data_IF_198616129990
#
_entry.id   IF_198616129990
#
_cell.length_a   1.000
_cell.length_b   1.000
_cell.length_c   1.000
_cell.angle_alpha   90.00
_cell.angle_beta   90.00
_cell.angle_gamma   90.00
#
_symmetry.space_group_name_H-M   'P 1'
#
loop_
_entity.id
_entity.type
_entity.pdbx_description
1 polymer ?
#
# COMPACT_ATOMS: atom_id res chain seq x y z
N UNK A 1 -6.34 -3.40 -15.91
CA UNK A 1 -5.68 -3.66 -16.87
C UNK A 1 -5.21 -2.53 -17.20
N UNK A 2 -3.68 -2.68 -16.49
CA UNK A 2 -2.39 -1.92 -17.36
C UNK A 2 -0.92 -2.71 -16.99
N UNK A 3 -0.65 -3.45 -17.46
CA UNK A 3 0.25 -3.88 -17.80
C UNK A 3 0.76 -3.61 -19.18
N UNK A 4 1.80 -3.05 -19.37
CA UNK A 4 2.64 -2.81 -20.62
C UNK A 4 4.04 -3.46 -20.51
N UNK A 5 4.26 -4.67 -21.43
CA UNK A 5 5.22 -5.34 -21.59
C UNK A 5 6.10 -4.36 -22.81
N UNK A 6 7.14 -4.59 -22.39
CA UNK A 6 8.14 -3.78 -23.23
C UNK A 6 8.81 -5.16 -23.59
N UNK A 7 8.90 -5.12 -25.07
CA UNK A 7 10.16 -6.38 -25.35
C UNK A 7 11.58 -5.82 -26.30
N UNK A 8 12.66 -6.55 -26.16
CA UNK A 8 14.07 -6.02 -26.47
C UNK A 8 14.48 -7.89 -26.83
N UNK A 9 14.42 -8.12 -27.98
CA UNK A 9 15.15 -9.46 -28.56
C UNK A 9 14.39 -10.67 -27.60
N UNK A 10 14.92 -11.53 -27.09
CA UNK A 10 13.96 -12.67 -26.06
C UNK A 10 13.28 -12.10 -24.80
N UNK A 11 14.10 -10.96 -24.36
CA UNK A 11 13.40 -10.02 -22.96
C UNK A 11 12.31 -9.46 -23.28
N UNK A 12 11.15 -9.83 -21.97
CA UNK A 12 10.08 -8.91 -22.34
C UNK A 12 10.26 -8.23 -20.48
N UNK A 13 9.39 -7.40 -20.10
CA UNK A 13 9.26 -6.84 -19.11
C UNK A 13 8.04 -6.24 -19.15
N UNK A 14 7.03 -6.41 -18.20
CA UNK A 14 6.13 -6.50 -17.28
C UNK A 14 5.68 -5.31 -16.41
N UNK A 15 5.04 -3.99 -17.02
CA UNK A 15 5.03 -2.73 -15.45
C UNK A 15 3.89 -3.32 -15.15
N UNK A 16 3.82 -3.57 -13.39
CA UNK A 16 2.83 -3.36 -12.72
C UNK A 16 2.44 -2.31 -11.99
N UNK A 17 1.89 -1.41 -12.39
CA UNK A 17 1.35 0.03 -11.59
C UNK A 17 0.04 0.13 -10.56
N UNK A 18 0.68 0.50 -9.31
CA UNK A 18 -0.29 0.89 -8.22
C UNK A 18 -1.02 2.06 -8.17
N UNK A 19 -2.56 2.10 -8.53
CA UNK A 19 -2.86 3.66 -8.25
C UNK A 19 -3.44 3.73 -6.83
N UNK A 20 -3.67 4.82 -6.55
CA UNK A 20 -2.80 5.99 -6.47
C UNK A 20 -1.40 6.76 -6.21
N UNK A 21 -0.95 5.69 -5.97
CA UNK A 21 0.33 6.08 -5.19
C UNK A 21 1.75 5.90 -6.10
N UNK A 22 1.82 5.21 -7.20
CA UNK A 22 2.83 5.74 -8.27
C UNK A 22 3.39 4.76 -8.06
N UNK A 23 3.47 3.70 -7.13
CA UNK A 23 4.87 2.61 -7.09
C UNK A 23 4.87 1.44 -8.43
N UNK A 24 5.38 1.17 -8.79
CA UNK A 24 5.77 0.15 -9.95
C UNK A 24 6.53 -0.81 -9.47
N UNK A 25 6.12 -2.39 -9.94
CA UNK A 25 6.75 -3.28 -9.43
C UNK A 25 6.86 -4.02 -10.76
N UNK A 26 7.61 -5.24 -11.67
CA UNK A 26 8.20 -5.46 -12.67
C UNK A 26 8.14 -7.17 -12.62
N UNK A 27 7.97 -7.67 -14.08
CA UNK A 27 8.31 -8.83 -14.17
C UNK A 27 9.14 -9.17 -15.11
N UNK A 28 10.17 -9.50 -15.45
CA UNK A 28 11.48 -9.21 -16.13
C UNK A 28 11.35 -11.01 -16.83
N UNK A 29 11.09 -10.84 -18.00
CA UNK A 29 10.89 -12.26 -18.53
C UNK A 29 11.88 -12.34 -19.50
N UNK A 30 12.94 -13.99 -19.18
CA UNK A 30 13.38 -14.29 -20.86
C UNK A 30 12.62 -15.50 -21.24
N UNK A 31 12.02 -15.10 -22.81
CA UNK A 31 10.73 -15.56 -22.82
C UNK A 31 11.53 -17.32 -23.67
N UNK A 32 12.45 -17.38 -23.95
CA UNK A 32 13.25 -18.56 -24.60
C UNK A 32 13.31 -19.66 -23.46
N UNK A 33 13.91 -19.56 -22.46
CA UNK A 33 13.89 -20.05 -21.38
C UNK A 33 12.68 -20.22 -20.33
N UNK A 34 11.44 -19.29 -20.72
CA UNK A 34 10.15 -18.97 -20.04
C UNK A 34 10.45 -18.90 -18.62
N UNK A 35 11.87 -18.12 -18.41
CA UNK A 35 12.24 -17.99 -16.32
C UNK A 35 11.90 -16.61 -16.45
N UNK A 36 11.72 -15.94 -14.94
CA UNK A 36 10.75 -14.67 -14.90
C UNK A 36 11.69 -14.51 -13.35
N UNK A 37 11.63 -13.13 -13.36
CA UNK A 37 12.19 -12.31 -11.65
C UNK A 37 11.19 -11.28 -11.81
N UNK A 38 10.67 -11.15 -10.71
CA UNK A 38 10.10 -10.25 -9.79
C UNK A 38 10.78 -9.09 -9.02
N UNK A 39 10.76 -8.03 -9.68
CA UNK A 39 11.28 -6.88 -8.75
C UNK A 39 10.28 -5.78 -8.47
N UNK A 40 10.21 -5.44 -6.95
CA UNK A 40 9.26 -4.35 -6.31
C UNK A 40 7.93 -4.91 -6.34
N UNK A 41 7.84 -6.25 -6.76
CA UNK A 41 6.34 -6.69 -6.12
C UNK A 41 5.40 -6.20 -5.60
N UNK A 42 4.32 -5.56 -5.01
CA UNK A 42 3.59 -5.10 -4.06
C UNK A 42 2.65 -6.49 -3.78
N UNK A 43 2.44 -6.02 -2.24
CA UNK A 43 1.64 -7.46 -1.43
C UNK A 43 0.34 -7.96 -2.41
N UNK A 44 -0.27 -6.08 -2.41
CA UNK A 44 -1.63 -6.28 -3.21
C UNK A 44 -1.77 -6.82 -4.67
N UNK A 45 -0.70 -7.12 -5.28
CA UNK A 45 -0.51 -7.47 -6.93
C UNK A 45 0.25 -8.93 -6.77
N UNK A 46 0.53 -9.48 -5.81
CA UNK A 46 1.23 -11.30 -5.95
C UNK A 46 -0.05 -11.33 -7.12
N UNK A 47 -1.38 -11.57 -6.77
CA UNK A 47 -2.24 -12.04 -7.74
C UNK A 47 -1.99 -12.41 -8.97
N UNK A 48 -1.77 -10.62 -9.62
CA UNK A 48 -1.83 -10.30 -10.39
C UNK A 48 -0.08 -10.66 -11.58
N UNK A 49 0.75 -10.87 -10.67
CA UNK A 49 2.05 -11.67 -11.02
C UNK A 49 2.09 -12.94 -11.26
N UNK A 50 1.09 -13.89 -10.54
CA UNK A 50 0.45 -15.26 -10.61
C UNK A 50 -0.06 -15.35 -11.71
N UNK A 51 -1.28 -14.67 -12.12
CA UNK A 51 -1.76 -14.44 -13.27
C UNK A 51 -0.98 -14.19 -14.20
N UNK A 52 0.21 -13.42 -14.73
CA UNK A 52 1.05 -13.21 -15.47
C UNK A 52 2.05 -14.29 -15.59
N UNK A 53 2.32 -14.76 -14.85
CA UNK A 53 3.02 -16.00 -14.64
C UNK A 53 2.37 -17.24 -15.44
N UNK A 54 0.96 -17.58 -15.26
CA UNK A 54 0.07 -18.65 -15.30
C UNK A 54 0.24 -18.72 -16.97
N UNK A 55 -0.57 -17.47 -17.33
CA UNK A 55 -0.41 -17.05 -18.53
C UNK A 55 -0.05 -17.23 -19.97
N UNK A 56 1.33 -17.13 -19.37
CA UNK A 56 2.44 -17.27 -20.65
C UNK A 56 3.01 -18.80 -20.07
N UNK A 57 2.83 -19.22 -18.94
CA UNK A 57 3.58 -20.76 -18.49
C UNK A 57 5.04 -20.55 -18.01
N UNK A 58 4.95 -19.61 -17.24
CA UNK A 58 6.50 -19.14 -17.19
C UNK A 58 6.85 -19.50 -15.57
N UNK A 59 8.18 -19.31 -15.38
CA UNK A 59 8.84 -20.05 -14.13
C UNK A 59 9.50 -18.94 -12.89
N UNK A 60 8.62 -18.55 -11.83
CA UNK A 60 9.54 -17.36 -11.09
C UNK A 60 10.89 -17.93 -10.67
N UNK A 61 12.04 -17.69 -11.58
CA UNK A 61 13.36 -17.80 -10.50
C UNK A 61 13.61 -16.72 -9.40
N UNK A 62 12.91 -15.92 -9.12
CA UNK A 62 13.87 -15.10 -8.54
C UNK A 62 12.57 -13.88 -8.12
N UNK A 63 12.62 -13.73 -7.02
CA UNK A 63 12.01 -12.43 -6.25
C UNK A 63 13.05 -11.53 -5.69
N UNK A 64 12.85 -10.41 -5.55
CA UNK A 64 13.41 -8.80 -4.72
C UNK A 64 12.75 -8.02 -4.54
N UNK A 65 13.38 -6.84 -3.68
CA UNK A 65 12.68 -5.38 -3.59
C UNK A 65 14.53 -5.14 -4.01
N UNK A 66 14.16 -4.17 -4.48
CA UNK A 66 15.72 -2.90 -4.86
C UNK A 66 15.98 -2.59 -3.70
N UNK A 67 14.66 -2.51 -2.69
CA UNK A 67 15.49 -1.45 -1.52
C UNK A 67 14.39 -2.15 -0.10
N UNK A 68 14.57 -2.07 1.11
CA UNK A 68 13.40 -2.21 2.06
C UNK A 68 12.41 -0.97 1.85
N UNK A 69 11.26 -1.30 1.61
CA UNK A 69 9.92 -0.24 0.82
C UNK A 69 9.47 -0.25 2.25
N UNK A 70 8.95 1.41 2.23
CA UNK A 70 8.48 2.04 3.57
C UNK A 70 7.05 2.67 3.54
N UNK A 71 6.71 2.51 2.26
CA UNK A 71 5.65 3.19 1.72
C UNK A 71 4.32 2.06 1.37
N UNK A 72 5.12 0.83 0.84
CA UNK A 72 3.72 -0.10 0.88
C UNK A 72 4.51 -1.33 1.12
N UNK A 73 3.92 -2.54 1.16
CA UNK A 73 3.85 -4.13 1.55
C UNK A 73 4.37 -4.69 0.66
N UNK A 74 5.30 -5.38 0.83
CA UNK A 74 6.27 -6.03 -0.63
C UNK A 74 5.71 -7.38 -0.22
N UNK A 75 5.48 -7.69 -1.52
CA UNK A 75 4.77 -9.15 -1.75
C UNK A 75 5.87 -10.33 -2.22
N UNK A 76 7.37 -9.97 -2.25
CA UNK A 76 8.38 -10.93 -2.73
C UNK A 76 8.36 -12.09 -1.38
N UNK A 77 8.33 -12.12 -0.68
CA UNK A 77 7.63 -13.38 0.53
C UNK A 77 6.68 -14.03 -0.23
N UNK A 78 5.69 -13.49 -0.40
CA UNK A 78 4.22 -14.23 -0.49
C UNK A 78 4.61 -14.74 -2.17
N UNK A 79 5.01 -14.32 -2.71
CA UNK A 79 5.15 -14.45 -4.26
C UNK A 79 6.21 -16.09 -4.59
N UNK A 80 7.60 -16.03 -3.49
CA UNK A 80 8.69 -17.10 -3.08
C UNK A 80 7.55 -18.23 -2.71
N UNK A 81 7.21 -17.97 -1.24
CA UNK A 81 6.12 -19.52 -0.84
C UNK A 81 5.46 -19.64 -1.97
N UNK A 82 4.80 -18.67 -2.79
CA UNK A 82 3.51 -19.49 -3.75
C UNK A 82 4.21 -20.36 -4.82
N UNK A 83 5.15 -19.75 -5.27
CA UNK A 83 5.95 -20.19 -6.27
C UNK A 83 7.28 -21.27 -5.92
N UNK A 84 7.79 -21.40 -4.86
CA UNK A 84 9.31 -21.78 -4.67
C UNK A 84 10.12 -20.96 -5.50
N UNK A 85 9.68 -19.80 -5.71
CA UNK A 85 11.38 -18.59 -5.98
C UNK A 85 12.29 -18.12 -4.85
N UNK A 86 13.28 -18.02 -5.30
CA UNK A 86 14.69 -17.75 -4.23
C UNK A 86 14.66 -16.08 -4.54
N UNK A 87 14.50 -15.90 -2.62
CA UNK A 87 14.26 -14.48 -2.46
C UNK A 87 15.50 -13.96 -2.78
N UNK A 88 15.73 -13.01 -3.11
CA UNK A 88 16.91 -12.14 -3.35
C UNK A 88 17.31 -10.85 -2.72
N UNK A 89 17.99 -10.48 -1.79
CA UNK A 89 18.15 -9.35 -1.44
C UNK A 89 19.66 -8.66 -1.20
N UNK A 90 19.90 -7.31 -1.16
CA UNK A 90 20.98 -6.62 -0.59
C UNK A 90 21.59 -7.32 0.48
N UNK A 91 23.07 -7.36 0.46
CA UNK A 91 23.84 -7.62 1.95
C UNK A 91 23.57 -6.86 3.08
N UNK A 92 23.50 -5.70 2.56
CA UNK A 92 23.23 -4.51 3.98
C UNK A 92 21.52 -4.53 4.25
N UNK A 93 21.02 -5.13 3.46
CA UNK A 93 19.53 -5.71 3.89
C UNK A 93 18.97 -6.44 5.32
N UNK A 94 18.45 -5.73 6.35
CA UNK A 94 18.19 -6.85 7.33
C UNK A 94 16.84 -7.32 7.26
N UNK A 95 16.68 -7.67 6.39
CA UNK A 95 15.63 -8.89 6.12
C UNK A 95 15.61 -9.93 6.45
N UNK A 96 14.76 -11.11 7.36
CA UNK A 96 15.09 -11.72 8.26
C UNK A 96 14.62 -12.80 7.36
N UNK A 97 14.71 -14.13 7.81
CA UNK A 97 14.66 -15.47 7.04
C UNK A 97 15.24 -15.68 5.73
N UNK A 98 15.00 -16.61 5.16
CA UNK A 98 15.76 -17.25 3.88
C UNK A 98 15.55 -16.39 2.83
N UNK A 99 17.17 -15.85 2.33
CA UNK A 99 17.37 -15.15 1.16
C UNK A 99 19.14 -14.86 0.59
N UNK A 100 19.12 -15.02 -0.47
CA UNK A 100 19.90 -14.98 -1.17
C UNK A 100 20.49 -13.81 -1.46
N UNK A 101 21.87 -13.35 -0.64
CA UNK A 101 22.36 -12.38 -0.39
C UNK A 101 23.07 -11.84 -1.45
N UNK A 102 23.49 -10.18 -1.97
CA UNK A 102 24.09 -9.82 -3.22
C UNK A 102 24.66 -8.64 -2.74
N UNK A 103 25.90 -8.25 -3.56
CA UNK A 103 26.26 -6.79 -3.31
C UNK A 103 26.78 -6.43 -5.02
N UNK A 104 26.92 -5.23 -5.57
CA UNK A 104 27.41 -4.51 -6.58
C UNK A 104 28.28 -5.67 -6.86
N UNK A 105 28.34 -5.18 -8.18
CA UNK A 105 29.57 -6.59 -9.14
C UNK A 105 28.80 -7.81 -9.45
N UNK A 106 28.11 -8.57 -8.68
CA UNK A 106 27.30 -9.68 -8.83
C UNK A 106 26.37 -10.39 -10.15
N UNK A 107 26.85 -10.99 -10.34
CA UNK A 107 25.81 -11.35 -11.52
C UNK A 107 24.88 -12.90 -11.80
N UNK A 108 23.64 -12.62 -11.53
CA UNK A 108 22.43 -13.26 -11.48
C UNK A 108 22.09 -14.21 -12.92
N UNK A 109 21.94 -15.28 -13.23
CA UNK A 109 20.85 -15.75 -14.75
C UNK A 109 20.00 -16.00 -14.39
N UNK A 110 19.38 -14.88 -15.42
CA UNK A 110 17.86 -15.08 -15.84
C UNK A 110 17.75 -15.88 -16.63
N UNK A 111 17.40 -17.76 -16.81
CA UNK A 111 17.76 -18.18 -18.07
C UNK A 111 18.54 -17.73 -18.71
N UNK A 112 18.95 -17.40 -20.50
CA UNK A 112 19.85 -16.97 -21.36
C UNK A 112 20.76 -15.79 -20.38
N UNK A 113 19.73 -14.90 -19.67
CA UNK A 113 20.46 -13.51 -19.78
C UNK A 113 21.01 -13.18 -18.57
N UNK A 114 22.14 -12.33 -18.68
CA UNK A 114 22.50 -12.24 -17.45
C UNK A 114 21.88 -11.08 -16.92
N UNK A 115 21.57 -11.08 -15.60
CA UNK A 115 21.35 -9.44 -14.58
C UNK A 115 23.01 -9.83 -13.62
N UNK A 116 23.28 -8.21 -13.89
CA UNK A 116 24.26 -7.48 -13.03
C UNK A 116 23.79 -6.81 -12.10
N UNK A 117 24.18 -6.80 -10.78
CA UNK A 117 23.97 -6.14 -9.77
C UNK A 117 24.80 -5.15 -9.33
N UNK A 118 23.83 -3.55 -9.25
CA UNK A 118 24.74 -2.79 -8.74
C UNK A 118 24.11 -2.18 -7.35
N UNK A 119 25.25 -1.85 -6.70
CA UNK A 119 24.93 -0.99 -5.51
C UNK A 119 24.59 0.58 -5.81
N UNK A 120 22.81 0.98 -5.13
CA UNK A 120 22.55 1.84 -5.28
C UNK A 120 22.69 2.76 -4.21
N UNK A 121 23.13 2.57 -3.24
CA UNK A 121 23.09 3.44 -2.07
C UNK A 121 22.59 4.49 -1.88
N UNK A 122 21.94 5.51 -1.38
CA UNK A 122 21.40 6.99 -1.56
C UNK A 122 19.68 6.89 -0.43
N UNK A 123 18.97 6.10 -1.37
CA UNK A 123 17.83 6.43 -0.93
C UNK A 123 17.44 5.47 0.47
N UNK A 124 18.02 4.62 0.09
CA UNK A 124 18.35 3.82 1.75
C UNK A 124 19.67 3.12 1.52
N UNK A 125 20.40 2.32 2.51
CA UNK A 125 21.63 1.79 2.53
C UNK A 125 21.37 0.81 1.95
N UNK A 126 20.75 -0.01 1.76
CA UNK A 126 20.33 -1.48 1.41
C UNK A 126 19.97 -1.44 -0.21
N UNK A 127 19.82 -0.29 -1.21
CA UNK A 127 19.20 -0.23 -2.35
C UNK A 127 20.16 -0.65 -3.13
N UNK A 128 19.54 -1.38 -4.41
CA UNK A 128 20.31 -1.96 -5.72
C UNK A 128 19.69 -1.41 -6.99
N UNK A 129 20.44 -1.64 -8.18
CA UNK A 129 20.13 -1.85 -9.12
C UNK A 129 19.75 -2.37 -9.58
N UNK A 130 19.43 -3.00 -10.57
CA UNK A 130 19.59 -4.12 -11.60
C UNK A 130 19.95 -3.96 -13.08
N UNK A 131 20.40 -4.32 -14.26
CA UNK A 131 21.01 -4.02 -15.24
C UNK A 131 20.82 -5.63 -15.96
N UNK A 132 19.93 -5.28 -17.19
CA UNK A 132 19.25 -7.09 -17.77
C UNK A 132 19.36 -6.51 -19.17
N UNK A 133 20.38 -6.75 -20.34
CA UNK A 133 20.52 -6.50 -21.47
C UNK A 133 20.46 -4.54 -21.65
N UNK A 134 19.64 -4.04 -22.45
CA UNK A 134 19.28 -2.34 -22.20
C UNK A 134 18.76 -1.74 -20.83
N UNK A 135 18.11 -2.47 -20.45
CA UNK A 135 17.63 -2.42 -19.28
C UNK A 135 17.91 -2.06 -18.09
N UNK A 136 17.77 -1.23 -16.96
CA UNK A 136 18.24 -0.93 -15.55
C UNK A 136 16.55 -0.28 -14.65
N UNK A 137 16.81 -1.17 -13.70
CA UNK A 137 16.46 -1.68 -12.64
C UNK A 137 16.69 -0.49 -11.67
N UNK A 138 15.98 0.98 -11.39
CA UNK A 138 16.68 2.14 -10.67
C UNK A 138 16.17 1.60 -9.24
N UNK A 139 15.09 1.22 -8.87
CA UNK A 139 14.27 1.47 -7.54
C UNK A 139 13.65 2.98 -7.60
N UNK A 140 14.11 3.39 -6.07
CA UNK A 140 14.15 4.67 -5.56
C UNK A 140 15.21 5.15 -6.09
N UNK A 141 16.40 4.93 -6.65
CA UNK A 141 17.42 5.60 -6.86
C UNK A 141 17.21 6.60 -7.82
N UNK A 142 16.89 6.34 -8.94
CA UNK A 142 16.71 7.61 -10.03
C UNK A 142 15.12 6.88 -10.49
N UNK A 143 14.45 8.43 -10.69
CA UNK A 143 12.86 8.20 -11.25
C UNK A 143 13.28 8.89 -12.71
N UNK A 144 11.89 9.23 -13.69
CA UNK A 144 11.78 10.16 -14.70
C UNK A 144 11.77 11.86 -14.12
N UNK A 145 12.52 12.58 -14.39
CA UNK A 145 12.53 13.96 -13.81
C UNK A 145 13.11 14.42 -12.39
N UNK A 146 13.43 13.30 -12.04
CA UNK A 146 13.33 12.89 -10.26
C UNK A 146 14.59 12.07 -9.84
N UNK A 147 14.37 11.99 -8.36
CA UNK A 147 15.43 10.92 -7.92
C UNK A 147 14.87 10.66 -6.24
N UNK A 148 15.02 9.27 -5.59
CA UNK A 148 14.16 9.53 -4.30
C UNK A 148 14.76 9.84 -3.47
N UNK A 149 13.98 10.51 -2.25
CA UNK A 149 14.13 11.19 -1.01
C UNK A 149 15.49 10.36 -0.21
N UNK A 150 16.15 11.15 0.36
CA UNK A 150 17.19 10.70 1.27
C UNK A 150 17.32 10.88 2.63
N UNK A 151 15.96 11.16 3.42
CA UNK A 151 15.94 12.03 4.72
C UNK A 151 15.23 10.58 6.15
N UNK A 152 15.34 9.53 4.93
CA UNK A 152 14.40 8.42 6.45
C UNK A 152 15.58 7.53 5.92
N UNK A 153 15.49 6.23 6.74
CA UNK A 153 15.73 5.01 7.01
C UNK A 153 17.93 4.63 6.99
N UNK A 154 18.09 5.76 7.07
CA UNK A 154 19.26 5.94 6.59
C UNK A 154 19.89 6.49 5.18
N UNK A 155 19.57 7.03 4.75
CA UNK A 155 18.87 7.36 3.51
C UNK A 155 20.48 8.64 3.50
N UNK A 156 21.24 8.74 2.09
CA UNK A 156 22.34 9.61 1.50
C UNK A 156 22.40 10.51 0.76
N UNK A 157 22.07 11.43 0.53
CA UNK A 157 21.99 12.52 -0.60
C UNK A 157 23.52 12.28 -0.70
N UNK A 158 24.82 12.21 -0.27
CA UNK A 158 26.01 12.27 -0.89
C UNK A 158 26.29 11.05 -1.10
N UNK A 159 25.45 9.78 -0.74
CA UNK A 159 25.76 8.64 -1.55
C UNK A 159 25.26 8.59 -2.99
N UNK A 160 23.91 8.89 -2.67
CA UNK A 160 22.60 9.19 -3.89
C UNK A 160 23.80 10.17 -5.43
N UNK A 161 24.29 10.91 -5.09
CA UNK A 161 25.06 11.73 -5.61
C UNK A 161 26.10 10.53 -6.89
N UNK A 162 26.59 10.31 -5.67
CA UNK A 162 27.75 8.85 -6.55
C UNK A 162 26.92 7.72 -7.17
N UNK A 163 25.89 7.10 -6.81
CA UNK A 163 25.13 6.49 -7.31
C UNK A 163 24.43 6.81 -9.11
N UNK A 164 23.81 8.28 -8.66
CA UNK A 164 23.30 9.09 -10.10
C UNK A 164 24.55 8.80 -11.25
N UNK A 165 26.29 9.31 -10.78
CA UNK A 165 27.12 9.34 -11.18
C UNK A 165 27.72 8.32 -12.15
N UNK A 166 26.96 7.21 -11.87
CA UNK A 166 27.00 5.43 -11.98
C UNK A 166 26.37 5.25 -13.29
N UNK A 167 25.58 5.66 -12.87
CA UNK A 167 24.01 5.91 -13.85
C UNK A 167 24.13 6.11 -15.19
N UNK A 168 24.93 7.76 -14.71
CA UNK A 168 25.10 8.62 -15.49
C UNK A 168 26.13 7.65 -16.60
N UNK A 169 27.38 6.96 -16.56
CA UNK A 169 27.94 6.40 -17.67
C UNK A 169 27.54 5.38 -18.00
N UNK A 170 26.20 4.94 -18.11
CA UNK A 170 25.48 4.62 -18.69
C UNK A 170 25.53 4.42 -20.33
N UNK A 171 25.23 3.27 -21.32
CA UNK A 171 24.87 3.72 -22.82
C UNK A 171 23.82 4.78 -22.63
N UNK A 172 23.20 5.54 -23.21
CA UNK A 172 22.22 6.89 -23.42
C UNK A 172 21.70 6.29 -24.01
N UNK A 173 20.75 5.47 -24.63
CA UNK A 173 19.81 4.25 -24.68
C UNK A 173 19.05 3.53 -23.86
N UNK A 174 19.85 3.44 -22.70
CA UNK A 174 19.45 2.30 -21.90
C UNK A 174 17.95 2.92 -20.92
N UNK A 175 17.19 1.97 -20.86
CA UNK A 175 16.05 2.49 -20.90
C UNK A 175 15.93 1.91 -19.07
N UNK A 176 15.27 2.80 -18.05
CA UNK A 176 15.51 3.11 -16.88
C UNK A 176 13.86 2.68 -16.33
N UNK A 177 14.04 1.92 -16.09
CA UNK A 177 12.80 1.37 -15.11
C UNK A 177 12.71 1.77 -13.58
N UNK A 178 12.11 2.39 -12.82
CA UNK A 178 12.53 3.47 -11.31
C UNK A 178 11.35 2.16 -10.69
N UNK A 179 11.54 2.84 -9.40
CA UNK A 179 10.28 2.23 -8.15
C UNK A 179 9.01 2.78 -8.19
N UNK A 180 9.04 3.85 -8.81
CA UNK A 180 7.94 5.12 -8.59
C UNK A 180 7.69 5.90 -9.72
N UNK A 181 6.28 6.23 -10.24
CA UNK A 181 6.09 7.20 -11.51
C UNK A 181 5.37 8.54 -10.80
N UNK A 182 5.79 9.55 -10.79
CA UNK A 182 5.09 10.77 -10.15
C UNK A 182 4.43 11.50 -11.13
N UNK A 183 5.24 11.24 -12.66
CA UNK A 183 4.51 12.76 -13.36
C UNK A 183 4.10 11.64 -15.18
N UNK A 184 3.58 10.37 -14.43
CA UNK A 184 2.93 9.82 -15.93
C UNK A 184 3.54 9.15 -16.49
N UNK A 185 5.08 8.95 -16.59
CA UNK A 185 6.32 8.79 -17.30
C UNK A 185 7.07 7.58 -16.59
N UNK A 186 6.44 6.02 -16.82
CA UNK A 186 7.24 4.80 -15.82
C UNK A 186 8.28 4.19 -16.19
N UNK A 187 8.73 4.72 -17.16
CA UNK A 187 9.68 4.43 -18.38
C UNK A 187 10.51 5.62 -19.03
N UNK A 188 12.24 5.84 -18.65
CA UNK A 188 12.81 7.10 -18.93
C UNK A 188 14.28 5.93 -19.35
N UNK A 189 14.67 7.64 -20.39
CA UNK A 189 16.31 6.69 -20.47
C UNK A 189 17.66 7.15 -19.80
N UNK A 190 18.13 6.77 -19.94
CA UNK A 190 19.55 7.83 -19.42
C UNK A 190 20.00 9.24 -19.92
N UNK A 191 19.33 8.80 -20.89
CA UNK A 191 20.02 10.28 -22.41
C UNK A 191 19.01 11.39 -21.95
N UNK A 192 17.79 10.67 -21.60
CA UNK A 192 17.07 11.74 -21.53
C UNK A 192 17.03 12.35 -20.27
N UNK A 193 17.34 11.20 -19.12
CA UNK A 193 17.78 12.02 -17.82
C UNK A 193 18.48 12.87 -17.60
N UNK A 194 19.51 12.59 -18.55
CA UNK A 194 20.98 13.34 -18.78
C UNK A 194 20.80 15.15 -19.75
N UNK A 195 19.68 15.16 -20.51
CA UNK A 195 18.78 16.09 -21.06
C UNK A 195 18.33 16.94 -19.82
N UNK A 196 17.06 15.89 -19.46
CA UNK A 196 16.07 16.81 -18.85
C UNK A 196 16.43 16.73 -16.87
N UNK A 197 16.93 16.11 -16.27
CA UNK A 197 16.61 15.91 -15.23
C UNK A 197 17.68 16.32 -14.41
N UNK A 198 17.02 17.66 -13.45
CA UNK A 198 17.77 18.52 -12.51
C UNK A 198 18.63 18.14 -11.61
N UNK A 199 18.47 16.92 -10.95
CA UNK A 199 19.13 15.86 -9.76
C UNK A 199 20.43 14.91 -10.69
N UNK A 200 19.89 14.67 -11.61
CA UNK A 200 21.18 13.86 -12.44
C UNK A 200 21.83 14.97 -13.12
N UNK A 201 21.51 16.85 -14.01
CA UNK A 201 22.44 17.30 -14.02
C UNK A 201 23.28 17.90 -13.50
N UNK A 202 23.04 17.73 -11.99
CA UNK A 202 23.60 18.64 -10.61
C UNK A 202 25.19 18.05 -10.56
N UNK A 203 26.13 19.01 -10.67
CA UNK A 203 27.50 18.78 -10.61
C UNK A 203 28.38 19.28 -9.26
N UNK A 204 27.41 20.02 -8.23
CA UNK A 204 27.87 20.19 -6.96
C UNK A 204 27.40 19.48 -6.21
N UNK A 205 28.46 18.95 -5.69
CA UNK A 205 27.61 17.84 -4.50
C UNK A 205 27.00 18.79 -3.19
N UNK A 206 27.63 19.50 -2.97
CA UNK A 206 26.98 20.40 -1.37
C UNK A 206 25.93 20.91 -1.91
N UNK A 207 25.20 21.71 -3.10
CA UNK A 207 24.14 22.16 -3.67
C UNK A 207 23.28 20.92 -3.70
N UNK A 208 23.74 19.69 -4.57
CA UNK A 208 23.15 18.48 -4.14
C UNK A 208 22.46 17.54 -2.82
N UNK A 209 23.36 17.79 -1.98
CA UNK A 209 22.91 17.41 -0.79
C UNK A 209 22.16 18.45 0.00
N UNK A 210 22.21 19.79 -0.41
CA UNK A 210 21.27 20.49 0.00
C UNK A 210 20.33 20.77 -0.31
N UNK A 211 19.91 20.37 -1.49
CA UNK A 211 18.37 20.35 -1.92
C UNK A 211 17.62 18.89 -1.46
N UNK A 212 18.34 17.66 -1.24
CA UNK A 212 17.78 16.30 -1.02
C UNK A 212 17.71 16.50 0.62
N UNK A 213 18.17 17.60 1.64
CA UNK A 213 18.17 17.70 3.23
C UNK A 213 17.20 18.56 3.73
N UNK A 214 15.94 18.32 3.14
CA UNK A 214 14.48 18.82 3.95
C UNK A 214 14.07 17.83 4.18
N UNK A 215 13.79 17.63 5.51
CA UNK A 215 13.10 16.79 6.54
C UNK A 215 11.73 16.76 6.64
N UNK A 216 11.13 16.11 6.21
CA UNK A 216 9.60 15.72 6.67
C UNK A 216 9.33 14.78 7.64
N UNK A 217 8.02 14.93 8.56
CA UNK A 217 7.63 13.73 9.51
C UNK A 217 7.52 12.38 8.38
N UNK A 218 8.08 11.40 9.36
CA UNK A 218 7.83 10.03 8.78
C UNK A 218 6.05 9.57 8.50
N UNK A 219 4.98 9.11 7.45
CA UNK A 219 4.53 8.37 7.60
C UNK A 219 3.53 7.58 8.38
N UNK A 220 2.86 7.72 9.34
CA UNK A 220 2.04 6.74 10.57
C UNK A 220 2.39 5.32 10.15
N UNK A 221 2.37 5.21 9.03
CA UNK A 221 2.44 3.66 8.86
C UNK A 221 3.67 3.01 8.52
N UNK A 222 4.53 3.73 8.24
CA UNK A 222 5.80 3.17 7.91
C UNK A 222 6.37 2.69 9.09
N UNK A 223 6.44 2.80 10.28
CA UNK A 223 7.01 1.59 10.88
C UNK A 223 6.29 0.24 10.88
N UNK A 224 4.97 0.00 10.73
CA UNK A 224 4.28 -1.23 10.62
C UNK A 224 4.81 -1.79 9.27
N UNK A 225 4.98 -1.42 8.12
CA UNK A 225 5.39 -1.65 6.46
C UNK A 225 6.90 -1.64 6.98
N UNK A 226 7.38 -0.81 7.56
CA UNK A 226 8.79 -1.74 7.57
C UNK A 226 9.16 -2.93 8.22
N UNK A 227 8.70 -3.10 9.33
CA UNK A 227 8.59 -4.35 10.28
C UNK A 227 8.52 -5.27 9.56
N UNK A 228 7.05 -5.56 8.34
CA UNK A 228 6.67 -6.08 7.61
C UNK A 228 7.44 -6.73 6.64
N UNK A 229 8.47 -6.03 5.77
CA UNK A 229 9.05 -6.11 4.61
C UNK A 229 10.45 -6.62 5.40
N UNK A 230 10.80 -6.11 6.78
CA UNK A 230 12.12 -7.16 7.19
C UNK A 230 11.88 -7.94 7.57
N UNK A 231 10.21 -8.50 7.60
CA UNK A 231 9.92 -9.73 8.12
C UNK A 231 9.88 -10.32 9.67
N UNK A 232 10.25 -9.39 10.39
CA UNK A 232 10.35 -8.82 11.72
C UNK A 232 9.38 -9.08 12.22
N UNK A 233 7.67 -9.41 11.86
CA UNK A 233 6.77 -10.22 12.49
C UNK A 233 5.84 -11.00 11.30
N UNK A 234 5.74 -12.14 11.66
CA UNK A 234 5.13 -12.93 10.76
C UNK A 234 3.58 -13.05 10.94
N UNK A 235 3.14 -11.97 10.22
CA UNK A 235 1.78 -11.67 10.04
C UNK A 235 1.27 -13.12 9.60
N UNK A 236 0.73 -14.02 10.56
CA UNK A 236 -0.15 -15.37 10.32
C UNK A 236 -1.59 -15.06 9.11
N UNK A 237 -1.59 -15.82 8.41
CA UNK A 237 -2.78 -15.50 7.16
C UNK A 237 -3.78 -16.29 7.33
N UNK A 238 -5.16 -16.23 7.51
CA UNK A 238 -6.59 -17.39 7.52
C UNK A 238 -6.87 -17.50 6.17
N UNK A 239 -7.25 -18.40 5.22
CA UNK A 239 -8.35 -18.76 4.16
C UNK A 239 -9.50 -18.47 4.37
N UNK A 240 -10.45 -17.77 3.48
CA UNK A 240 -11.57 -17.34 3.63
C UNK A 240 -12.57 -18.42 4.22
N UNK A 241 -12.36 -19.78 3.46
CA UNK A 241 -13.15 -21.02 3.29
C UNK A 241 -12.62 -21.87 5.09
N UNK A 242 -11.40 -21.81 5.29
CA UNK A 242 -10.97 -21.83 6.98
C UNK A 242 -11.47 -21.59 7.72
N UNK A 243 -11.54 -20.04 7.41
CA UNK A 243 -12.16 -19.18 8.81
C UNK A 243 -13.37 -18.96 8.78
N UNK A 244 -14.30 -19.32 7.97
CA UNK A 244 -16.12 -19.63 8.01
C UNK A 244 -16.15 -21.08 8.40
N UNK A 245 -15.39 -22.27 8.16
CA UNK A 245 -15.31 -23.20 8.65
C UNK A 245 -15.32 -23.04 10.63
N UNK A 246 -14.07 -22.01 11.12
CA UNK A 246 -13.59 -21.98 12.63
C UNK A 246 -14.88 -21.49 13.00
N UNK A 247 -16.19 -20.31 11.66
CA UNK A 247 -16.89 -19.53 12.39
C UNK A 247 -17.96 -20.71 12.83
N UNK A 248 -18.40 -21.86 12.19
CA UNK A 248 -19.46 -22.66 11.94
C UNK A 248 -19.11 -23.47 13.45
N UNK A 249 -18.11 -23.62 13.86
CA UNK A 249 -18.68 -25.02 14.80
C UNK A 249 -18.16 -24.07 16.29
N UNK A 250 -18.10 -23.19 16.74
CA UNK A 250 -17.98 -22.40 18.19
C UNK A 250 -18.32 -21.02 17.84
N UNK A 251 -17.72 -19.91 18.79
CA UNK A 251 -17.84 -18.64 18.86
C UNK A 251 -16.65 -17.79 17.80
N UNK A 252 -15.86 -18.48 16.88
CA UNK A 252 -15.15 -18.10 16.04
C UNK A 252 -14.53 -17.04 16.71
N UNK A 253 -13.40 -16.65 15.95
CA UNK A 253 -12.13 -15.69 16.28
C UNK A 253 -13.39 -14.40 16.10
N UNK A 254 -12.82 -13.32 16.57
CA UNK A 254 -13.01 -11.94 17.19
C UNK A 254 -13.21 -11.72 15.80
N UNK A 255 -13.79 -11.07 14.75
CA UNK A 255 -13.33 -10.67 13.45
C UNK A 255 -13.35 -9.06 13.51
N UNK A 256 -11.79 -8.05 13.47
CA UNK A 256 -11.63 -7.11 13.35
C UNK A 256 -11.67 -6.33 11.97
N UNK A 257 -13.11 -5.73 11.49
CA UNK A 257 -12.49 -4.79 10.19
C UNK A 257 -12.67 -3.47 10.54
N UNK A 258 -10.92 -3.08 9.49
CA UNK A 258 -9.91 -2.26 9.76
C UNK A 258 -10.37 -1.25 8.49
N UNK A 259 -11.32 -1.58 7.91
CA UNK A 259 -12.19 -0.52 6.64
C UNK A 259 -12.85 0.85 6.96
N UNK A 260 -13.03 1.72 6.35
CA UNK A 260 -14.00 3.09 6.31
C UNK A 260 -15.53 2.49 6.89
N UNK A 261 -15.76 3.22 7.84
CA UNK A 261 -16.97 2.86 8.25
C UNK A 261 -18.13 2.10 7.17
N UNK A 262 -18.02 2.96 6.17
CA UNK A 262 -19.09 3.20 5.00
C UNK A 262 -18.70 2.10 4.13
N UNK A 263 -17.58 1.71 4.19
CA UNK A 263 -17.39 0.11 3.14
C UNK A 263 -17.59 -0.83 3.98
N UNK A 264 -18.07 -0.85 5.68
CA UNK A 264 -18.24 -1.91 6.92
C UNK A 264 -20.35 -1.85 6.25
N UNK A 265 -20.47 -0.24 6.65
CA UNK A 265 -22.00 -0.53 6.08
C UNK A 265 -22.45 -0.88 5.03
N UNK A 266 -21.75 -0.61 3.58
CA UNK A 266 -22.33 -1.91 2.41
C UNK A 266 -21.67 -3.10 2.54
N UNK A 267 -20.93 -3.10 2.70
CA UNK A 267 -21.01 -5.09 2.77
C UNK A 267 -19.81 -5.62 4.17
N UNK A 268 -20.62 -6.76 4.43
CA UNK A 268 -19.51 -7.10 5.98
C UNK A 268 -19.76 -8.38 6.23
N UNK A 269 -18.79 -9.06 6.86
CA UNK A 269 -19.19 -10.24 7.77
C UNK A 269 -19.78 -10.56 8.50
N UNK A 270 -20.80 -11.05 9.24
CA UNK A 270 -21.90 -10.99 10.29
C UNK A 270 -20.48 -11.35 11.89
N UNK A 271 -21.48 -10.36 12.61
CA UNK A 271 -20.62 -10.25 14.19
C UNK A 271 -19.14 -9.81 14.13
N UNK A 272 -18.76 -8.84 12.83
CA UNK A 272 -17.57 -7.87 12.93
C UNK A 272 -17.35 -6.87 13.26
N UNK A 273 -16.34 -6.85 14.00
CA UNK A 273 -16.38 -4.90 14.75
C UNK A 273 -15.35 -3.97 13.88
N UNK A 274 -15.65 -3.13 13.34
CA UNK A 274 -15.06 -1.92 12.63
C UNK A 274 -14.69 -1.20 13.76
N UNK A 275 -13.41 -1.56 13.27
CA UNK A 275 -12.16 -0.12 14.33
C UNK A 275 -11.30 0.50 12.94
N UNK A 276 -11.13 1.21 11.90
CA UNK A 276 -10.95 2.03 11.07
C UNK A 276 -9.83 2.16 11.28
N UNK A 277 -8.69 1.67 10.58
CA UNK A 277 -7.42 1.27 10.72
C UNK A 277 -6.82 2.90 11.47
N UNK A 278 -7.20 4.16 10.93
CA UNK A 278 -7.00 5.43 11.34
C UNK A 278 -6.90 5.43 12.72
N UNK A 279 -8.00 4.62 13.24
CA UNK A 279 -8.59 4.53 15.04
C UNK A 279 -8.06 3.61 15.14
N UNK A 280 -7.44 2.86 14.90
CA UNK A 280 -7.24 1.61 15.48
C UNK A 280 -6.22 1.91 16.59
N UNK A 281 -5.16 3.06 16.60
CA UNK A 281 -4.50 3.36 17.90
C UNK A 281 -5.39 3.80 18.95
N UNK A 282 -6.88 4.77 19.09
CA UNK A 282 -7.14 4.91 20.10
C UNK A 282 -8.45 4.40 20.11
N UNK A 283 -8.31 3.47 20.09
CA UNK A 283 -9.49 2.17 20.32
C UNK A 283 -8.95 0.85 20.35
N UNK A 284 -8.07 0.71 20.68
CA UNK A 284 -7.59 -0.31 20.79
C UNK A 284 -7.95 -1.23 22.46
N UNK A 285 -8.00 -0.57 23.15
CA UNK A 285 -8.89 -1.22 24.10
C UNK A 285 -10.46 -1.95 23.77
N UNK A 286 -10.92 -1.56 22.86
CA UNK A 286 -12.54 -2.38 22.17
C UNK A 286 -11.67 -3.81 21.71
N UNK A 287 -11.00 -4.03 21.48
CA UNK A 287 -10.38 -4.85 20.98
C UNK A 287 -9.85 -5.71 22.20
N UNK A 288 -10.39 -5.86 23.45
CA UNK A 288 -10.09 -6.34 24.68
C UNK A 288 -10.05 -8.16 24.77
N UNK A 289 -9.26 -8.43 24.92
CA UNK A 289 -8.39 -9.42 25.63
C UNK A 289 -8.56 -10.45 24.82
N UNK A 290 -8.90 -10.99 23.58
CA UNK A 290 -9.42 -11.69 22.89
C UNK A 290 -8.00 -12.13 22.68
N UNK A 291 -7.83 -13.91 22.53
CA UNK A 291 -6.68 -14.04 22.18
C UNK A 291 -6.88 -15.13 20.63
N UNK A 292 -7.86 -14.67 20.11
CA UNK A 292 -7.58 -15.12 18.61
C UNK A 292 -8.30 -13.68 17.80
N UNK A 293 -7.82 -13.02 17.38
CA UNK A 293 -8.17 -11.66 16.46
C UNK A 293 -8.54 -12.20 14.81
N UNK A 294 -9.46 -12.10 14.09
CA UNK A 294 -8.86 -11.80 12.81
C UNK A 294 -9.04 -10.95 11.82
N UNK A 295 -8.36 -9.83 11.42
CA UNK A 295 -8.15 -8.61 10.84
C UNK A 295 -8.82 -8.76 9.50
N UNK A 296 -9.54 -8.08 8.76
CA UNK A 296 -10.25 -8.27 7.87
C UNK A 296 -9.94 -6.65 7.04
N UNK A 297 -10.02 -6.20 5.62
CA UNK A 297 -10.05 -5.49 5.18
C UNK A 297 -10.33 -5.69 3.67
N UNK A 298 -10.42 -4.71 2.84
CA UNK A 298 -10.76 -4.83 1.36
C UNK A 298 -10.10 -5.83 0.89
N UNK A 299 -8.65 -6.07 0.38
CA UNK A 299 -7.29 -6.69 0.18
C UNK A 299 -6.41 -7.79 0.51
N UNK A 300 -6.46 -6.94 1.85
CA UNK A 300 -5.54 -7.79 2.94
C UNK A 300 -4.69 -6.85 4.18
N UNK A 301 -4.54 -5.83 2.79
CA UNK A 301 -3.07 -4.53 3.23
C UNK A 301 -3.31 -3.39 4.40
N UNK A 302 -4.52 -3.17 5.10
CA UNK A 302 -4.90 -2.22 5.59
C UNK A 302 -4.71 -3.53 7.11
N UNK A 303 -4.96 -4.61 6.93
CA UNK A 303 -5.42 -5.64 7.84
C UNK A 303 -3.68 -6.06 8.32
N UNK A 304 -2.61 -6.11 6.92
CA UNK A 304 -1.87 -6.44 7.61
C UNK A 304 -1.12 -5.64 8.14
N UNK A 305 -1.01 -3.97 8.00
CA UNK A 305 -0.74 -3.06 8.69
C UNK A 305 -1.43 -2.81 9.95
N UNK A 306 -2.52 -3.36 10.27
CA UNK A 306 -3.37 -3.31 11.74
C UNK A 306 -2.71 -4.70 12.45
N UNK A 307 -2.43 -5.74 11.49
CA UNK A 307 -1.85 -6.65 12.77
C UNK A 307 -0.50 -6.07 13.61
N UNK A 308 0.33 -5.62 12.97
CA UNK A 308 1.60 -5.18 12.60
C UNK A 308 1.36 -4.34 14.01
N UNK A 309 0.70 -3.71 13.93
CA UNK A 309 0.02 -1.94 15.09
C UNK A 309 -0.19 -2.93 16.06
N UNK A 310 -1.17 -3.96 16.31
CA UNK A 310 -1.51 -4.73 17.11
C UNK A 310 -0.78 -5.72 18.05
N UNK A 311 0.61 -6.23 17.09
CA UNK A 311 1.87 -6.69 17.69
C UNK A 311 2.25 -6.11 18.70
N UNK A 312 2.70 -4.62 18.21
CA UNK A 312 3.58 -3.36 18.94
C UNK A 312 2.95 -3.54 20.45
N UNK A 313 1.53 -3.69 20.78
CA UNK A 313 0.75 -3.67 21.98
C UNK A 313 0.83 -5.56 22.51
N UNK A 314 1.54 -6.11 22.07
CA UNK A 314 1.48 -7.49 22.85
C UNK A 314 0.03 -8.49 21.94
N UNK A 315 -0.75 -7.36 21.21
CA UNK A 315 -1.79 -8.53 21.04
C UNK A 315 -1.59 -9.38 19.15
N UNK A 316 -1.74 -10.48 19.47
CA UNK A 316 -1.40 -11.27 17.87
C UNK A 316 -2.86 -11.11 17.12
N UNK A 317 -3.17 -11.02 15.83
CA UNK A 317 -3.75 -10.89 15.11
C UNK A 317 -3.33 -11.96 14.11
N UNK A 318 -4.50 -12.49 12.95
CA UNK A 318 -4.42 -12.93 11.87
C UNK A 318 -5.35 -12.27 10.96
N UNK A 319 -4.47 -11.89 9.77
CA UNK A 319 -4.96 -11.67 8.72
C UNK A 319 -6.24 -12.33 7.49
N UNK A 320 -7.27 -11.79 7.29
CA UNK A 320 -8.11 -12.69 6.38
C UNK A 320 -7.38 -12.48 5.00
N UNK A 321 -6.92 -13.59 4.42
CA UNK A 321 -5.88 -13.77 2.94
C UNK A 321 -7.03 -13.18 1.43
N UNK A 322 -6.56 -12.20 1.46
CA UNK A 322 -7.03 -11.41 -0.26
C UNK A 322 -8.31 -10.69 0.26
N UNK A 323 -8.34 -10.28 1.72
CA UNK A 323 -9.70 -9.91 3.05
C UNK A 323 -11.11 -10.30 1.72
N UNK A 324 -11.96 -9.09 2.13
CA UNK A 324 -13.35 -8.87 1.28
C UNK A 324 -13.52 -9.60 0.04
N UNK A 325 -12.72 -9.33 -0.38
CA UNK A 325 -12.78 -9.49 -2.62
C UNK A 325 -12.35 -10.94 -2.01
N UNK A 326 -11.75 -12.02 -1.49
CA UNK A 326 -11.32 -13.18 -1.70
C UNK A 326 -12.60 -13.94 -0.73
N UNK A 327 -13.70 -13.40 0.05
CA UNK A 327 -14.20 -13.59 1.03
C UNK A 327 -15.45 -13.80 0.09
N UNK A 328 -15.82 -12.92 -1.07
CA UNK A 328 -16.87 -12.76 -1.93
C UNK A 328 -16.42 -13.60 -2.87
N UNK A 329 -15.57 -13.67 -3.73
CA UNK A 329 -14.82 -14.58 -4.52
C UNK A 329 -15.06 -16.19 -4.38
N UNK A 330 -15.22 -16.78 -2.88
CA UNK A 330 -15.53 -18.09 -2.25
C UNK A 330 -16.93 -17.81 -1.90
N UNK A 331 -17.86 -16.85 -2.45
CA UNK A 331 -19.24 -16.76 -2.51
C UNK A 331 -19.69 -16.81 -0.86
N UNK A 332 -19.05 -17.04 0.19
CA UNK A 332 -19.62 -17.12 1.69
C UNK A 332 -20.57 -15.84 2.02
N UNK A 333 -21.07 -16.29 3.24
CA UNK A 333 -21.60 -14.90 3.61
C UNK A 333 -21.10 -13.77 3.87
N UNK A 334 -22.43 -12.80 3.33
CA UNK A 334 -21.96 -11.53 3.62
C UNK A 334 -23.27 -10.90 4.32
N UNK A 335 -23.11 -9.88 4.80
CA UNK A 335 -23.87 -8.78 5.42
C UNK A 335 -24.32 -8.00 4.23
N UNK A 336 -24.80 -7.52 3.56
CA UNK A 336 -24.98 -6.27 2.55
C UNK A 336 -25.89 -5.25 3.65
N UNK A 337 -25.60 -4.15 3.66
CA UNK A 337 -26.04 -3.11 3.94
C UNK A 337 -26.65 -2.12 3.20
N UNK A 338 -27.04 -1.00 3.67
CA UNK A 338 -26.98 0.32 2.61
C UNK A 338 -25.81 0.78 2.13
N UNK A 339 -26.13 0.22 0.66
CA UNK A 339 -24.74 1.56 -0.19
C UNK A 339 -24.63 2.73 -0.70
N UNK A 340 -24.13 3.47 0.12
CA UNK A 340 -23.92 4.78 0.33
C UNK A 340 -23.03 5.33 -1.09
N UNK A 341 -23.01 6.32 -1.35
CA UNK A 341 -21.95 6.98 -1.69
C UNK A 341 -20.81 7.46 -0.86
N UNK A 342 -19.68 7.74 -1.69
CA UNK A 342 -18.22 7.79 -0.61
C UNK A 342 -18.64 9.02 -0.62
N UNK A 343 -17.92 9.92 0.41
CA UNK A 343 -18.46 11.18 0.54
C UNK A 343 -17.51 12.41 -0.17
N UNK A 344 -16.40 11.60 -1.06
CA UNK A 344 -15.48 12.56 -2.18
C UNK A 344 -16.70 12.52 -3.49
N UNK A 345 -17.42 11.22 -3.74
CA UNK A 345 -18.61 11.38 -4.69
C UNK A 345 -19.60 12.60 -4.01
N UNK A 346 -19.98 12.30 -3.04
CA UNK A 346 -21.40 13.04 -2.23
C UNK A 346 -21.04 14.61 -3.16
N UNK A 347 -20.19 15.14 -2.40
CA UNK A 347 -18.98 16.15 -2.91
C UNK A 347 -19.01 17.07 -4.55
N UNK A 348 -18.45 15.59 -5.02
CA UNK A 348 -18.56 15.87 -6.67
C UNK A 348 -19.75 16.65 -7.21
N UNK A 349 -20.72 15.87 -6.95
CA UNK A 349 -21.75 15.62 -7.34
C UNK A 349 -22.71 16.87 -6.74
N UNK A 350 -22.45 17.26 -5.77
CA UNK A 350 -23.41 18.62 -5.11
C UNK A 350 -22.68 19.73 -6.02
N UNK A 351 -21.22 19.62 -5.75
CA UNK A 351 -20.39 20.74 -6.11
C UNK A 351 -20.39 21.22 -7.71
N UNK A 352 -20.32 19.80 -8.52
CA UNK A 352 -20.72 19.65 -10.05
C UNK A 352 -21.73 20.21 -10.15
N UNK A 353 -22.94 19.72 -9.50
CA UNK A 353 -24.25 19.94 -10.27
C UNK A 353 -25.10 21.43 -9.85
N UNK A 354 -23.87 21.69 -8.81
CA UNK A 354 -24.35 23.26 -8.27
C UNK A 354 -23.36 24.78 -9.42
N UNK A 355 -22.39 24.12 -9.39
CA UNK A 355 -22.01 24.67 -10.59
C UNK A 355 -22.37 24.70 -11.94
N UNK A 356 -22.80 23.88 -12.79
CA UNK A 356 -23.66 23.39 -13.85
C UNK A 356 -24.96 24.01 -13.51
N UNK A 357 -26.14 23.93 -12.43
CA UNK A 357 -26.75 24.29 -12.45
C UNK A 357 -26.90 26.14 -12.39
N UNK A 358 -25.85 26.65 -11.75
CA UNK A 358 -25.59 28.14 -11.72
C UNK A 358 -24.90 28.99 -12.73
N UNK A 359 -24.34 27.94 -13.75
CA UNK A 359 -24.34 28.73 -15.24
C UNK A 359 -25.02 28.52 -16.03
N UNK A 360 -26.30 27.40 -15.72
CA UNK A 360 -27.77 27.29 -16.83
C UNK A 360 -28.01 28.67 -17.13
N UNK A 361 -28.41 28.49 -15.47
CA UNK A 361 -29.41 29.86 -14.64
C UNK A 361 -28.77 30.98 -14.97
N UNK A 362 -27.76 31.52 -14.74
CA UNK A 362 -27.07 32.27 -14.81
C UNK A 362 -26.93 32.86 -16.60
N UNK A 363 -26.81 32.00 -17.31
CA UNK A 363 -26.87 32.13 -19.03
C UNK A 363 -28.32 32.76 -19.41
N UNK A 364 -29.43 32.27 -18.88
CA UNK A 364 -30.45 31.41 -19.86
C UNK A 364 -32.15 31.93 -18.68
N UNK A 365 -31.73 32.52 -17.81
CA UNK A 365 -32.53 32.85 -16.88
C UNK A 365 -32.25 34.78 -16.15
N UNK A 366 -31.09 34.52 -15.73
CA UNK A 366 -30.92 35.75 -14.70
C UNK A 366 -29.03 35.64 -14.80
N UNK A 367 -28.36 36.39 -14.99
CA UNK A 367 -26.74 36.59 -14.71
C UNK A 367 -26.41 36.41 -12.99
N UNK A 368 -27.21 36.78 -12.62
CA UNK A 368 -27.29 37.02 -10.82
C UNK A 368 -27.14 35.25 -10.52
N UNK A 369 -27.18 34.69 -10.92
CA UNK A 369 -26.82 32.52 -10.88
C UNK A 369 -25.68 32.76 -10.94
N UNK A 370 -24.83 33.23 -11.49
CA UNK A 370 -23.27 32.97 -11.45
C UNK A 370 -22.72 33.34 -10.46
N UNK A 371 -23.03 33.85 -9.59
CA UNK A 371 -22.57 33.82 -8.19
C UNK A 371 -22.46 32.79 -7.37
N UNK A 372 -23.41 31.80 -7.80
CA UNK A 372 -24.32 30.37 -7.15
C UNK A 372 -22.84 29.67 -7.93
N UNK A 373 -22.30 29.28 -9.17
CA UNK A 373 -21.16 29.10 -9.78
C UNK A 373 -19.60 29.77 -9.08
N UNK A 374 -19.79 30.94 -9.12
CA UNK A 374 -18.33 31.69 -8.38
C UNK A 374 -18.11 30.77 -7.09
N UNK A 375 -19.12 30.92 -6.29
CA UNK A 375 -19.03 30.51 -4.60
C UNK A 375 -18.22 28.86 -4.71
N UNK A 376 -19.28 28.05 -5.06
CA UNK A 376 -18.83 26.33 -5.37
C UNK A 376 -17.73 26.41 -5.89
N UNK A 377 -17.38 26.76 -7.04
CA UNK A 377 -15.40 27.04 -7.67
C UNK A 377 -14.59 27.54 -6.83
N UNK A 378 -14.71 29.06 -6.08
CA UNK A 378 -14.02 29.17 -5.45
C UNK A 378 -14.03 28.35 -3.91
N UNK A 379 -14.72 27.97 -3.81
CA UNK A 379 -14.72 26.91 -2.54
C UNK A 379 -13.96 25.34 -2.75
N UNK A 380 -14.21 25.03 -3.94
CA UNK A 380 -12.96 24.14 -4.29
C UNK A 380 -11.90 24.14 -4.69
N UNK A 381 -11.36 25.51 -5.20
CA UNK A 381 -10.05 25.86 -5.21
C UNK A 381 -9.35 25.95 -4.14
N UNK A 382 -10.46 26.61 -3.03
CA UNK A 382 -9.99 26.93 -1.36
C UNK A 382 -9.65 25.19 -0.68
N UNK A 383 -10.41 24.16 -1.10
CA UNK A 383 -10.08 22.84 -0.29
C UNK A 383 -8.91 22.62 -1.57
N UNK A 384 -8.89 22.46 -2.63
CA UNK A 384 -7.41 21.95 -3.65
C UNK A 384 -6.99 22.70 -2.84
N UNK A 385 -6.22 23.77 -2.27
CA UNK A 385 -5.18 24.81 -1.73
C UNK A 385 -4.91 24.41 -0.07
N UNK A 386 -5.61 24.25 0.86
CA UNK A 386 -5.40 23.91 1.77
C UNK A 386 -5.87 22.11 2.27
N UNK A 387 -6.11 21.47 1.72
CA UNK A 387 -6.89 19.99 1.78
C UNK A 387 -7.87 19.77 2.64
N UNK A 388 -8.76 20.86 3.61
CA UNK A 388 -9.82 21.28 3.70
C UNK A 388 -10.83 21.38 3.21
N UNK A 389 -12.15 20.42 3.04
CA UNK A 389 -13.27 20.44 2.30
C UNK A 389 -14.22 21.14 3.00
N UNK A 390 -14.93 21.91 3.14
CA UNK A 390 -16.23 22.62 3.86
C UNK A 390 -17.33 21.38 3.91
N UNK A 391 -17.91 21.51 2.44
CA UNK A 391 -18.88 20.44 2.42
C UNK A 391 -18.68 18.92 2.54
N UNK A 392 -17.25 18.48 2.59
CA UNK A 392 -17.35 17.25 3.18
C UNK A 392 -17.75 16.97 4.68
N UNK A 393 -16.82 17.81 5.34
CA UNK A 393 -17.49 18.35 6.88
C UNK A 393 -18.96 18.70 7.17
N UNK A 394 -19.44 18.99 5.98
CA UNK A 394 -21.31 19.15 6.96
C UNK A 394 -21.68 17.88 6.05
N UNK A 395 -21.40 17.22 4.99
CA UNK A 395 -22.21 15.80 4.87
C UNK A 395 -21.56 14.98 5.54
N UNK A 396 -20.51 14.74 6.11
CA UNK A 396 -20.22 13.80 7.30
C UNK A 396 -20.69 13.70 8.80
N UNK A 397 -21.93 15.45 8.84
CA UNK A 397 -22.72 15.59 9.86
C UNK A 397 -24.25 15.17 9.36
N UNK A 398 -24.72 14.72 8.33
CA UNK A 398 -25.78 14.18 7.94
C UNK A 398 -26.46 13.03 8.42
N UNK A 399 -27.68 12.88 8.56
CA UNK A 399 -28.12 11.67 9.34
C UNK A 399 -28.09 10.46 8.19
N UNK A 400 -27.96 10.58 7.01
CA UNK A 400 -27.81 9.60 6.35
C UNK A 400 -26.36 9.06 6.04
N UNK A 401 -25.16 9.92 6.33
CA UNK A 401 -24.21 9.48 6.51
C UNK A 401 -23.66 9.54 7.90
N UNK A 402 -24.24 9.83 9.25
CA UNK A 402 -23.82 9.04 10.25
C UNK A 402 -23.97 7.75 10.22
N UNK A 403 -22.61 7.05 10.55
CA UNK A 403 -23.51 5.07 11.19
C UNK A 403 -23.76 5.49 12.08
N UNK A 404 -24.67 4.31 12.76
CA UNK A 404 -25.29 4.23 13.54
C UNK A 404 -24.47 3.50 14.99
N UNK A 405 -24.25 4.08 15.39
CA UNK A 405 -23.61 3.41 17.10
C UNK A 405 -24.31 1.89 16.56
N UNK A 406 -23.01 1.54 16.99
CA UNK A 406 -23.16 -0.48 17.19
C UNK A 406 -24.63 -0.37 18.09
N UNK A 407 -25.32 -1.44 18.13
CA UNK A 407 -26.40 -1.57 19.43
C UNK A 407 -25.62 -1.91 20.31
N UNK A 408 -25.69 -1.63 21.60
CA UNK A 408 -25.50 -1.31 22.79
C UNK A 408 -25.72 -3.08 23.18
N UNK A 409 -24.78 -4.17 23.06
CA UNK A 409 -24.84 -5.62 23.64
C UNK A 409 -26.01 -5.01 25.15
N UNK A 410 -26.55 -5.57 25.19
CA UNK A 410 -27.90 -5.87 26.03
C UNK A 410 -27.08 -6.08 28.04
N UNK A 411 -26.45 -5.17 27.76
CA UNK A 411 -25.99 -4.80 29.34
C UNK A 411 -27.07 -4.15 29.77
N UNK A 412 -27.23 -4.65 31.15
CA UNK A 412 -28.35 -4.12 31.69
C UNK A 412 -28.17 -2.55 32.53
N UNK A 413 -28.93 -1.74 32.20
CA UNK A 413 -28.97 -0.53 32.80
C UNK A 413 -28.89 -0.46 34.01
N UNK A 414 -27.51 -0.13 34.82
CA UNK A 414 -27.56 -0.26 36.53
C UNK A 414 -27.17 1.96 36.53
N UNK A 415 -28.06 2.41 36.77
CA UNK A 415 -27.73 3.74 37.01
C UNK A 415 -27.03 3.52 38.27
N UNK A 416 -26.03 4.38 38.36
CA UNK A 416 -24.96 5.20 39.76
C UNK A 416 -25.64 5.82 40.53
N UNK A 417 -26.57 5.48 41.28
CA UNK A 417 -26.97 6.48 42.58
C UNK A 417 -26.02 6.23 43.63
N UNK A 418 -25.08 6.93 44.46
CA UNK A 418 -24.62 7.05 46.22
C UNK A 418 -24.40 5.38 46.13
N UNK A 419 -22.88 5.71 47.00
CA UNK A 419 -22.46 5.03 48.25
C UNK A 419 -22.50 3.65 48.46
N UNK A 420 -20.88 3.48 48.55
CA UNK A 420 -20.23 1.86 48.81
C UNK A 420 -21.16 0.61 49.22
N UNK A 421 -21.11 -0.62 48.68
CA UNK A 421 -21.38 -1.65 49.87
C UNK A 421 -19.96 -2.57 49.46
N UNK A 422 -19.78 -3.48 50.30
CA UNK A 422 -18.86 -4.36 50.75
C UNK A 422 -19.21 -5.42 49.88
N UNK A 423 -18.13 -6.34 49.43
CA UNK A 423 -17.98 -7.87 48.97
C UNK A 423 -18.76 -8.56 50.00
N UNK A 424 -20.00 -9.49 49.36
CA UNK A 424 -20.38 -11.01 50.24
C UNK A 424 -20.44 -11.84 49.41
N UNK A 425 -19.45 -12.91 49.70
CA UNK A 425 -19.52 -14.22 49.10
C UNK A 425 -20.51 -14.73 48.74
N UNK A 426 -21.09 -15.81 47.58
CA UNK A 426 -21.92 -16.31 47.12
C UNK A 426 -22.47 -17.71 48.16
N UNK A 427 -23.80 -17.77 47.89
CA UNK A 427 -24.33 -18.76 48.73
C UNK A 427 -24.59 -20.18 48.06
N UNK A 428 -24.02 -21.26 48.66
CA UNK A 428 -24.27 -22.63 47.51
C UNK A 428 -25.80 -22.76 47.27
N UNK A 429 -26.62 -23.45 46.39
CA UNK A 429 -27.76 -24.11 45.74
C UNK A 429 -28.11 -25.32 46.98
N UNK A 430 -30.06 -25.14 46.91
CA UNK A 430 -29.97 -26.18 47.84
C UNK A 430 -29.98 -27.43 47.04
N UNK A 431 -30.36 -28.45 47.80
CA UNK A 431 -30.25 -29.99 47.34
C UNK A 431 -31.20 -30.34 46.50
#
# INVERSE_FOLDING_TARGET
MDTRTISAGTLSVDTFRAEPDGCLGYLVVDEDSRTAMAIDPRLDHVDRFLEALAARDLRLAYALDTHTHADHLSGVRRLAQRTGATVLAHAASRLTGPARRLQGGAGIELGGARVDVLDAPGHTPDSLALRVGGHLFTGDALFAGGAGRTDFMGGSASALFDTLRTFEALPADTVVHPGHDYVGRPVTTIGDERAGNPLLRERDRTAFVARLSTKADPPANMAAILRHNLGEVDTATVAPMELQALRAHGPGPLLLDVRTPLEFESERIEGALNVPLDQLDARVEEIAEQRDVVVVCRTGIRATIAAESLARVGRRARVLDGGMLAWRRARLPIREGRRRLAIDRQVQLIAGSMVLLGVTLGTFVNPWFLVLAAFFGAGLTFAGATGTCGLALVLMRLPWNRTAPAPAGSGAVCAAGGTTPTCAAPAEPPR
#
